data_IF_498089607064
#
_entry.id   IF_498089607064
#
_cell.length_a   1.000
_cell.length_b   1.000
_cell.length_c   1.000
_cell.angle_alpha   90.00
_cell.angle_beta   90.00
_cell.angle_gamma   90.00
#
_symmetry.space_group_name_H-M   'P 1'
#
loop_
_entity.id
_entity.type
_entity.pdbx_description
1 polymer ?
#
# COMPACT_ATOMS: atom_id res chain seq x y z
N UNK A 1 -34.36 23.13 -47.54
CA UNK A 1 -34.01 21.89 -47.62
C UNK A 1 -32.28 22.05 -48.16
N UNK A 2 -31.26 21.72 -47.33
CA UNK A 2 -29.97 22.13 -47.40
C UNK A 2 -28.93 20.93 -48.56
N UNK A 3 -29.43 21.27 -49.89
CA UNK A 3 -28.84 20.52 -50.92
C UNK A 3 -27.31 20.50 -51.14
N UNK A 4 -26.33 19.85 -50.78
CA UNK A 4 -25.29 20.31 -50.45
C UNK A 4 -24.16 19.92 -49.77
N UNK A 5 -22.94 19.19 -49.61
CA UNK A 5 -22.27 18.34 -48.64
C UNK A 5 -21.56 18.93 -47.10
N UNK A 6 -22.27 20.14 -47.54
CA UNK A 6 -21.90 21.14 -45.96
C UNK A 6 -22.84 22.02 -45.34
N UNK A 7 -23.44 21.89 -44.13
CA UNK A 7 -23.94 23.16 -43.45
C UNK A 7 -22.98 23.66 -42.77
N UNK A 8 -23.34 25.37 -42.84
CA UNK A 8 -22.43 26.10 -42.39
C UNK A 8 -23.57 27.05 -41.50
N UNK A 9 -23.02 27.28 -39.80
CA UNK A 9 -24.34 28.23 -39.53
C UNK A 9 -23.49 28.96 -39.04
N UNK A 10 -23.54 30.38 -39.38
CA UNK A 10 -22.57 31.40 -38.83
C UNK A 10 -23.52 32.45 -38.47
N UNK A 11 -23.08 32.98 -36.69
CA UNK A 11 -23.76 34.51 -36.28
C UNK A 11 -23.56 35.26 -36.92
N UNK A 12 -24.70 36.71 -36.93
CA UNK A 12 -24.45 38.11 -37.74
C UNK A 12 -23.63 38.55 -37.26
N UNK A 13 -23.81 38.69 -35.32
CA UNK A 13 -22.77 40.17 -34.94
C UNK A 13 -21.58 39.84 -34.57
N UNK A 14 -20.56 41.21 -34.08
CA UNK A 14 -19.18 41.75 -34.29
C UNK A 14 -18.02 41.22 -33.19
N UNK A 15 -19.14 39.96 -32.54
CA UNK A 15 -18.31 39.94 -30.76
C UNK A 15 -18.80 38.26 -30.37
N UNK A 16 -18.22 37.63 -30.49
CA UNK A 16 -18.35 35.78 -30.34
C UNK A 16 -18.93 35.66 -31.21
N UNK A 17 -18.60 35.54 -32.52
CA UNK A 17 -18.82 34.67 -33.44
C UNK A 17 -18.75 33.63 -34.18
N UNK A 18 -18.29 32.67 -33.08
CA UNK A 18 -18.24 31.26 -33.53
C UNK A 18 -19.45 30.55 -34.29
N UNK A 19 -18.92 30.06 -35.33
CA UNK A 19 -19.83 29.23 -36.27
C UNK A 19 -19.84 27.90 -36.43
N UNK A 20 -21.04 26.88 -36.30
CA UNK A 20 -20.77 25.82 -36.66
C UNK A 20 -21.08 25.17 -37.70
N UNK A 21 -20.18 24.15 -38.01
CA UNK A 21 -19.96 23.86 -39.58
C UNK A 21 -20.02 21.91 -39.12
N UNK A 22 -21.05 21.40 -39.70
CA UNK A 22 -21.37 20.28 -40.25
C UNK A 22 -20.81 19.70 -41.45
N UNK A 23 -19.87 18.65 -41.98
CA UNK A 23 -19.17 18.64 -43.04
C UNK A 23 -18.64 16.89 -43.51
N UNK A 24 -18.69 16.55 -44.82
CA UNK A 24 -17.82 15.74 -44.86
C UNK A 24 -16.70 16.43 -45.02
N UNK A 25 -15.14 15.63 -44.55
CA UNK A 25 -14.05 16.09 -44.46
C UNK A 25 -13.14 15.90 -45.93
N UNK A 26 -13.45 14.64 -46.08
CA UNK A 26 -13.18 13.46 -47.69
C UNK A 26 -13.97 13.26 -48.15
N UNK A 27 -13.93 13.30 -49.44
CA UNK A 27 -15.88 12.87 -50.68
C UNK A 27 -15.01 11.08 -50.36
N UNK A 28 -16.66 11.18 -50.36
CA UNK A 28 -16.64 9.34 -50.75
C UNK A 28 -15.83 8.21 -49.61
N UNK A 29 -15.01 8.94 -48.15
CA UNK A 29 -14.77 8.05 -47.15
C UNK A 29 -15.36 7.93 -46.11
N UNK A 30 -16.79 8.25 -46.43
CA UNK A 30 -17.37 8.03 -44.84
C UNK A 30 -17.00 8.76 -43.27
N UNK A 31 -15.70 9.82 -43.69
CA UNK A 31 -15.45 10.60 -42.58
C UNK A 31 -16.08 11.95 -42.61
N UNK A 32 -16.79 12.28 -41.37
CA UNK A 32 -17.24 13.36 -40.88
C UNK A 32 -16.54 14.39 -39.76
N UNK A 33 -16.87 15.39 -39.93
CA UNK A 33 -16.61 16.10 -38.85
C UNK A 33 -17.59 17.43 -38.45
N UNK A 34 -17.89 17.93 -37.50
CA UNK A 34 -18.32 18.73 -35.97
C UNK A 34 -16.83 20.27 -35.84
N UNK A 35 -16.75 20.74 -36.42
CA UNK A 35 -15.99 22.14 -36.09
C UNK A 35 -16.86 23.08 -35.57
N UNK A 36 -16.18 23.58 -34.48
CA UNK A 36 -16.22 24.57 -33.34
C UNK A 36 -15.55 25.68 -33.89
N UNK A 37 -15.70 27.10 -33.91
CA UNK A 37 -14.78 28.19 -33.76
C UNK A 37 -14.69 28.99 -35.04
N UNK A 38 -15.44 28.12 -36.29
CA UNK A 38 -15.50 28.42 -37.70
C UNK A 38 -14.80 29.52 -38.41
N UNK A 39 -14.02 30.20 -39.11
CA UNK A 39 -14.62 31.21 -39.90
C UNK A 39 -15.37 31.58 -40.13
N UNK A 40 -16.15 33.01 -40.42
CA UNK A 40 -16.97 33.78 -40.86
C UNK A 40 -17.30 33.04 -42.32
N UNK A 41 -16.14 33.58 -42.99
CA UNK A 41 -15.98 33.25 -44.52
C UNK A 41 -15.09 32.44 -45.37
N UNK A 42 -13.89 31.98 -44.55
CA UNK A 42 -13.13 30.79 -44.96
C UNK A 42 -14.17 29.25 -45.04
N UNK A 43 -14.59 28.88 -46.08
CA UNK A 43 -15.40 27.70 -46.24
C UNK A 43 -14.36 26.22 -46.27
N UNK A 44 -13.41 26.98 -46.06
CA UNK A 44 -11.50 25.52 -46.29
C UNK A 44 -10.83 26.46 -45.52
N UNK A 45 -9.55 25.41 -45.27
CA UNK A 45 -8.66 25.08 -44.48
C UNK A 45 -9.20 25.68 -42.56
N UNK A 46 -7.73 24.62 -42.04
CA UNK A 46 -8.15 24.76 -40.47
C UNK A 46 -7.53 26.39 -39.76
N UNK A 47 -8.13 26.29 -38.95
CA UNK A 47 -7.82 27.45 -38.48
C UNK A 47 -7.67 27.83 -36.63
N UNK A 48 -6.16 28.59 -36.82
CA UNK A 48 -6.03 28.70 -34.99
C UNK A 48 -7.13 28.87 -34.18
N UNK A 49 -7.08 27.92 -33.33
CA UNK A 49 -8.01 28.23 -32.08
C UNK A 49 -9.16 27.23 -32.51
N UNK A 50 -9.76 26.99 -33.99
CA UNK A 50 -10.46 26.01 -34.42
C UNK A 50 -10.68 24.42 -33.83
N UNK A 51 -11.97 24.15 -33.18
CA UNK A 51 -11.88 22.51 -32.55
C UNK A 51 -12.78 21.80 -33.35
N UNK A 52 -12.44 20.35 -33.52
CA UNK A 52 -13.67 19.72 -34.20
C UNK A 52 -13.56 18.14 -33.30
N UNK A 53 -14.66 18.10 -33.92
CA UNK A 53 -15.01 16.70 -33.24
C UNK A 53 -15.08 15.44 -34.54
N UNK A 54 -14.16 14.71 -35.01
CA UNK A 54 -14.23 14.20 -36.14
C UNK A 54 -14.37 12.52 -35.82
N UNK A 55 -14.86 12.08 -36.78
CA UNK A 55 -14.38 10.08 -37.27
C UNK A 55 -14.24 9.98 -38.39
N UNK A 56 -12.39 9.62 -38.48
CA UNK A 56 -11.42 9.70 -39.74
C UNK A 56 -11.79 8.83 -40.63
N UNK A 57 -11.58 8.35 -41.28
CA UNK A 57 -11.99 7.40 -42.46
C UNK A 57 -10.89 6.49 -42.09
N UNK A 58 -11.16 5.25 -42.95
CA UNK A 58 -10.42 4.01 -42.80
C UNK A 58 -8.50 4.10 -43.08
N UNK A 59 -8.56 4.54 -43.53
CA UNK A 59 -6.75 4.37 -43.77
C UNK A 59 -6.21 5.79 -43.13
N UNK A 60 -6.60 6.68 -41.98
CA UNK A 60 -6.41 7.35 -41.30
C UNK A 60 -4.97 6.89 -40.52
N UNK A 61 -4.02 7.16 -40.44
CA UNK A 61 -2.50 6.93 -39.80
C UNK A 61 -3.34 6.35 -38.57
N UNK A 62 -3.67 7.74 -37.52
CA UNK A 62 -3.95 7.64 -36.11
C UNK A 62 -5.33 7.92 -36.10
N UNK A 63 -5.84 6.51 -35.17
CA UNK A 63 -7.07 6.26 -35.18
C UNK A 63 -7.95 5.96 -35.68
N UNK A 64 -8.21 5.36 -37.15
CA UNK A 64 -8.85 5.15 -38.08
C UNK A 64 -10.22 4.74 -37.50
N UNK A 65 -11.26 5.43 -38.24
CA UNK A 65 -12.84 5.04 -37.61
C UNK A 65 -12.91 5.22 -36.37
N UNK A 66 -12.38 5.69 -35.67
CA UNK A 66 -12.38 6.33 -34.29
C UNK A 66 -13.31 7.50 -33.79
N UNK A 67 -13.10 7.70 -32.69
CA UNK A 67 -13.87 9.41 -32.33
C UNK A 67 -12.28 10.50 -32.00
N UNK A 68 -12.48 11.91 -32.21
CA UNK A 68 -11.35 12.53 -32.24
C UNK A 68 -12.19 13.54 -31.81
N UNK A 69 -11.18 14.32 -31.15
CA UNK A 69 -11.77 15.62 -30.36
C UNK A 69 -10.58 16.19 -30.21
N UNK A 70 -10.00 17.65 -30.94
CA UNK A 70 -9.14 17.63 -31.04
C UNK A 70 -8.74 19.42 -31.75
N UNK A 71 -7.71 20.25 -31.50
CA UNK A 71 -7.71 21.29 -32.82
C UNK A 71 -7.59 20.76 -33.87
N UNK A 72 -8.56 21.35 -34.87
CA UNK A 72 -8.71 21.26 -36.03
C UNK A 72 -7.11 21.05 -36.78
N UNK A 73 -6.23 21.69 -36.59
CA UNK A 73 -5.04 21.53 -37.26
C UNK A 73 -4.39 20.16 -37.18
N UNK A 74 -4.70 19.89 -35.45
CA UNK A 74 -3.65 18.74 -35.16
C UNK A 74 -4.56 17.39 -34.90
N UNK A 75 -5.63 16.92 -35.53
CA UNK A 75 -6.18 15.53 -35.59
C UNK A 75 -5.58 14.39 -35.96
N UNK A 76 -4.66 14.81 -36.55
CA UNK A 76 -3.42 13.67 -36.84
C UNK A 76 -2.66 13.55 -36.16
N UNK A 77 -2.40 14.10 -34.49
CA UNK A 77 -1.64 13.99 -33.88
C UNK A 77 -2.32 13.09 -32.59
N UNK A 78 -1.59 12.02 -32.61
CA UNK A 78 -1.87 11.19 -31.27
C UNK A 78 -1.83 11.94 -29.71
N UNK A 79 -1.18 12.87 -29.58
CA UNK A 79 -0.55 13.69 -28.15
C UNK A 79 -1.19 14.12 -28.02
N UNK A 80 -2.29 14.85 -28.58
CA UNK A 80 -3.29 16.07 -28.73
C UNK A 80 -4.72 15.60 -28.90
N UNK A 81 -5.68 15.78 -27.50
CA UNK A 81 -6.87 15.82 -27.43
C UNK A 81 -7.48 14.78 -26.91
N UNK A 82 -8.80 14.50 -26.91
CA UNK A 82 -9.33 13.11 -26.54
C UNK A 82 -9.65 12.44 -27.90
N UNK A 83 -9.07 10.85 -27.76
CA UNK A 83 -9.60 9.97 -28.47
C UNK A 83 -10.01 9.22 -28.01
N UNK A 84 -11.21 7.96 -28.93
CA UNK A 84 -11.35 6.86 -28.50
C UNK A 84 -11.36 5.95 -29.60
N UNK A 85 -11.13 4.30 -29.74
CA UNK A 85 -11.06 3.53 -31.00
C UNK A 85 -12.21 3.37 -30.57
N UNK A 86 -11.94 2.60 -32.29
CA UNK A 86 -13.06 2.11 -33.28
C UNK A 86 -13.78 1.13 -32.17
N UNK A 87 -13.57 0.24 -31.68
CA UNK A 87 -13.93 -0.96 -30.35
C UNK A 87 -13.93 -0.49 -29.41
N UNK A 88 -14.03 1.30 -29.08
CA UNK A 88 -14.17 1.31 -27.92
C UNK A 88 -13.62 1.17 -26.78
N UNK A 89 -12.11 0.02 -26.91
CA UNK A 89 -11.22 -0.60 -25.82
C UNK A 89 -10.24 0.44 -25.64
N UNK A 90 -10.17 1.23 -25.97
CA UNK A 90 -9.00 2.88 -25.96
C UNK A 90 -9.43 4.15 -25.39
N UNK A 91 -9.29 4.79 -24.43
CA UNK A 91 -9.79 5.91 -24.40
C UNK A 91 -8.49 7.06 -24.16
N UNK A 92 -7.79 7.65 -24.78
CA UNK A 92 -6.80 8.52 -24.57
C UNK A 92 -6.85 10.13 -24.38
N UNK A 93 -6.56 10.62 -23.80
CA UNK A 93 -5.95 12.02 -23.78
C UNK A 93 -4.72 12.72 -23.51
N UNK A 94 -4.54 13.88 -24.45
CA UNK A 94 -3.29 13.79 -24.82
C UNK A 94 -1.98 12.70 -24.79
N UNK A 95 -2.16 11.66 -25.54
CA UNK A 95 -1.53 10.99 -25.82
C UNK A 95 -1.56 9.79 -24.40
N UNK A 96 -1.87 10.32 -23.37
CA UNK A 96 -2.40 9.61 -22.04
C UNK A 96 -3.69 8.50 -22.08
N UNK A 97 -3.21 7.46 -21.16
CA UNK A 97 -4.27 6.11 -21.25
C UNK A 97 -5.51 7.27 -20.22
N UNK A 98 -6.67 7.31 -20.75
CA UNK A 98 -7.48 7.58 -19.17
C UNK A 98 -8.22 6.49 -18.49
N UNK A 99 -8.38 4.98 -19.43
CA UNK A 99 -8.89 3.97 -18.79
C UNK A 99 -8.10 2.52 -19.13
N UNK A 100 -8.55 1.91 -18.59
CA UNK A 100 -7.79 0.57 -18.82
C UNK A 100 -8.43 -0.36 -19.99
N UNK A 101 -8.29 -0.59 -21.00
CA UNK A 101 -9.08 -1.38 -22.48
C UNK A 101 -8.88 -2.92 -21.66
N UNK A 102 -10.13 -3.53 -21.15
CA UNK A 102 -10.57 -4.78 -20.98
C UNK A 102 -9.97 -4.90 -19.10
N UNK A 103 -9.81 -4.03 -18.75
CA UNK A 103 -9.15 -4.01 -17.30
C UNK A 103 -10.01 -4.58 -16.33
N UNK A 104 -9.87 -5.59 -15.26
CA UNK A 104 -10.26 -5.51 -14.02
C UNK A 104 -10.60 -4.69 -13.15
N UNK A 105 -11.62 -5.58 -12.10
CA UNK A 105 -11.63 -4.43 -10.92
C UNK A 105 -10.65 -4.61 -9.91
N UNK A 106 -9.72 -5.22 -10.33
CA UNK A 106 -8.56 -5.40 -9.40
C UNK A 106 -6.82 -4.41 -9.89
N UNK A 107 -7.41 -3.70 -10.35
CA UNK A 107 -6.54 -2.81 -11.61
C UNK A 107 -6.78 -1.33 -11.31
N UNK A 108 -5.42 -0.41 -11.10
CA UNK A 108 -5.37 0.94 -10.96
C UNK A 108 -4.94 1.12 -12.40
N UNK A 109 -5.18 2.21 -13.11
CA UNK A 109 -4.45 3.13 -14.16
C UNK A 109 -3.64 4.26 -13.56
N UNK A 110 -2.46 4.20 -13.84
CA UNK A 110 -1.36 4.83 -13.52
C UNK A 110 -1.00 6.16 -14.56
N UNK A 111 -0.36 6.95 -13.86
CA UNK A 111 -0.06 8.54 -14.79
C UNK A 111 0.58 8.00 -16.26
N UNK A 112 1.46 7.13 -16.03
CA UNK A 112 2.03 6.61 -16.80
C UNK A 112 1.41 6.10 -18.01
N UNK A 113 -0.05 5.79 -17.55
CA UNK A 113 -0.55 5.22 -18.54
C UNK A 113 -0.30 3.05 -18.59
N UNK A 114 0.51 2.57 -17.48
CA UNK A 114 0.30 1.47 -17.20
C UNK A 114 -0.72 1.19 -16.31
N UNK A 115 -0.85 -0.12 -16.20
CA UNK A 115 -1.76 -0.78 -15.06
C UNK A 115 -1.12 -1.30 -14.05
N UNK A 116 -1.39 -0.74 -12.65
CA UNK A 116 -1.27 -1.43 -11.63
C UNK A 116 -2.05 -2.20 -11.00
N UNK A 117 -1.53 -3.51 -10.55
CA UNK A 117 -2.78 -4.48 -9.84
C UNK A 117 -2.90 -4.17 -8.16
N UNK A 118 -4.59 -4.21 -7.56
CA UNK A 118 -4.87 -4.02 -6.73
C UNK A 118 -4.43 -5.37 -5.46
N UNK A 119 -4.45 -6.21 -6.15
CA UNK A 119 -3.78 -7.15 -5.44
C UNK A 119 -3.21 -8.53 -6.26
N UNK A 120 -2.19 -9.00 -5.75
CA UNK A 120 -1.00 -9.35 -6.80
C UNK A 120 -1.51 -10.85 -6.82
N UNK A 121 -1.73 -11.78 -5.79
CA UNK A 121 -2.57 -13.09 -5.17
C UNK A 121 -3.67 -12.70 -4.22
N UNK A 122 -4.86 -13.55 -4.33
CA UNK A 122 -5.73 -13.83 -3.38
C UNK A 122 -6.13 -15.72 -3.15
N UNK A 123 -6.10 -16.04 -1.38
CA UNK A 123 -6.30 -17.33 -1.64
C UNK A 123 -7.44 -17.12 -0.74
N UNK A 124 -8.29 -18.32 -0.57
CA UNK A 124 -9.31 -18.35 0.66
C UNK A 124 -9.40 -19.33 1.09
N UNK A 125 -9.33 -20.06 1.92
CA UNK A 125 -9.51 -21.24 3.01
C UNK A 125 -10.88 -20.88 3.56
N UNK A 126 -11.27 -22.28 4.00
CA UNK A 126 -12.12 -22.51 5.19
C UNK A 126 -11.81 -23.54 6.41
N UNK A 127 -11.73 -22.70 7.56
CA UNK A 127 -10.99 -23.39 8.66
C UNK A 127 -12.03 -23.34 9.61
N UNK A 128 -12.36 -24.92 10.46
CA UNK A 128 -13.21 -24.85 11.49
C UNK A 128 -11.91 -25.47 12.52
N UNK A 129 -11.66 -27.00 12.07
CA UNK A 129 -10.47 -27.09 13.27
C UNK A 129 -9.60 -28.50 12.33
N UNK A 130 -8.58 -28.72 12.78
CA UNK A 130 -7.61 -28.24 13.86
C UNK A 130 -6.95 -26.95 13.49
N UNK A 131 -6.11 -25.89 14.11
CA UNK A 131 -5.69 -24.85 13.63
C UNK A 131 -4.87 -25.40 12.25
N UNK A 132 -4.74 -24.39 11.42
CA UNK A 132 -3.98 -24.96 10.33
C UNK A 132 -2.59 -23.50 9.86
N UNK A 133 -1.58 -23.83 8.85
CA UNK A 133 -0.42 -23.05 8.97
C UNK A 133 -0.53 -23.41 7.33
N UNK A 134 -0.49 -21.83 6.59
CA UNK A 134 -0.53 -21.46 5.55
C UNK A 134 0.87 -21.15 5.54
N UNK A 135 1.53 -21.06 4.00
CA UNK A 135 2.56 -20.23 3.28
C UNK A 135 2.33 -19.97 2.65
N UNK A 136 2.78 -18.48 3.07
CA UNK A 136 2.52 -17.01 1.98
C UNK A 136 3.19 -16.81 1.29
N UNK A 137 4.84 -17.05 0.84
CA UNK A 137 5.85 -17.18 0.04
C UNK A 137 7.17 -17.74 0.23
N UNK A 138 7.95 -17.94 -0.79
CA UNK A 138 9.59 -18.11 -0.61
C UNK A 138 10.11 -17.17 -1.01
N UNK A 139 11.32 -17.15 -0.35
CA UNK A 139 12.30 -16.25 -0.32
C UNK A 139 13.53 -16.66 -1.43
N UNK A 140 13.85 -16.96 -2.32
CA UNK A 140 14.96 -17.30 -2.29
C UNK A 140 16.18 -16.12 -2.91
N UNK A 141 17.65 -16.81 -2.24
CA UNK A 141 18.92 -15.87 -2.14
C UNK A 141 18.71 -14.86 -3.43
N UNK A 142 19.47 -13.73 -3.27
CA UNK A 142 19.61 -12.74 -3.94
C UNK A 142 21.11 -12.16 -3.32
N UNK A 143 21.88 -12.46 -4.46
CA UNK A 143 23.93 -12.48 -3.80
C UNK A 143 24.10 -10.77 -4.09
N UNK A 144 23.39 -10.12 -3.80
CA UNK A 144 23.34 -8.54 -3.72
C UNK A 144 23.08 -7.82 -2.60
N UNK A 145 23.64 -6.48 -2.27
CA UNK A 145 22.66 -5.82 -0.75
C UNK A 145 21.73 -4.99 -1.87
N UNK A 146 20.40 -5.73 -0.59
CA UNK A 146 19.13 -5.69 -0.92
C UNK A 146 18.21 -5.27 -0.02
N UNK A 147 16.74 -5.24 -0.40
CA UNK A 147 15.73 -5.82 0.83
C UNK A 147 14.66 -6.31 -0.35
N UNK A 148 13.95 -7.65 -0.04
CA UNK A 148 12.95 -7.89 -0.49
C UNK A 148 11.75 -7.92 0.41
N UNK A 149 10.72 -7.46 -0.13
CA UNK A 149 9.60 -7.12 0.87
C UNK A 149 8.37 -7.50 -0.02
N UNK A 150 6.90 -7.76 0.93
CA UNK A 150 6.24 -8.00 0.68
C UNK A 150 5.08 -7.60 1.98
N UNK A 151 3.77 -7.48 1.87
CA UNK A 151 2.44 -7.28 1.81
C UNK A 151 1.62 -8.42 1.67
N UNK A 152 1.03 -8.56 3.19
CA UNK A 152 -0.15 -9.63 2.71
C UNK A 152 -0.78 -9.02 3.96
N UNK A 153 -2.36 -9.12 3.80
CA UNK A 153 -3.65 -8.51 4.55
C UNK A 153 -4.35 -10.17 4.69
N UNK A 154 -4.87 -10.21 5.62
CA UNK A 154 -5.29 -11.39 6.33
C UNK A 154 -6.69 -11.16 7.01
N UNK A 155 -8.17 -11.42 5.89
CA UNK A 155 -9.59 -10.82 5.97
C UNK A 155 -9.94 -12.10 6.55
N UNK A 156 -10.11 -12.26 7.92
CA UNK A 156 -11.20 -13.49 8.72
C UNK A 156 -12.37 -12.74 9.04
N UNK A 157 -13.22 -13.97 9.73
CA UNK A 157 -13.96 -13.79 10.58
C UNK A 157 -14.15 -12.63 11.82
N UNK A 158 -12.82 -12.67 12.35
CA UNK A 158 -12.61 -11.94 13.41
C UNK A 158 -11.91 -10.94 12.96
N UNK A 159 -11.96 -9.80 12.24
CA UNK A 159 -11.45 -8.64 11.45
C UNK A 159 -10.19 -9.09 10.87
N UNK A 160 -9.46 -7.69 10.50
CA UNK A 160 -8.50 -7.84 9.48
C UNK A 160 -7.16 -7.86 10.69
N UNK A 161 -6.15 -8.27 9.47
CA UNK A 161 -4.61 -8.24 9.88
C UNK A 161 -3.64 -8.35 8.51
N UNK A 162 -2.71 -7.81 9.47
CA UNK A 162 -1.30 -7.47 8.26
C UNK A 162 0.04 -7.62 8.81
N UNK A 163 0.70 -8.40 7.90
CA UNK A 163 2.12 -8.79 7.62
C UNK A 163 2.70 -8.24 6.95
N UNK A 164 3.36 -6.98 6.96
CA UNK A 164 4.85 -6.59 5.84
C UNK A 164 5.79 -7.38 6.64
N UNK A 165 6.70 -7.81 5.55
CA UNK A 165 8.15 -8.16 5.69
C UNK A 165 8.94 -8.35 4.77
N UNK A 166 10.44 -7.63 5.64
CA UNK A 166 11.53 -7.21 4.55
C UNK A 166 12.73 -8.02 4.93
N UNK A 167 13.21 -9.43 4.15
CA UNK A 167 13.98 -10.27 3.90
C UNK A 167 15.19 -8.73 3.46
N UNK A 168 16.52 -9.14 4.17
CA UNK A 168 17.53 -7.80 3.80
C UNK A 168 18.62 -9.81 3.20
N UNK A 169 19.38 -9.01 2.50
CA UNK A 169 20.21 -9.83 1.30
C UNK A 169 21.46 -9.08 1.21
N UNK A 170 22.45 -9.89 1.15
CA UNK A 170 23.91 -9.53 0.88
C UNK A 170 24.27 -10.42 -0.06
N UNK A 171 25.75 -10.30 -0.57
CA UNK A 171 26.71 -10.92 -1.09
C UNK A 171 26.57 -12.50 -0.27
N UNK A 172 26.39 -12.92 0.71
CA UNK A 172 26.40 -13.54 1.41
C UNK A 172 25.03 -14.49 1.31
N UNK A 173 23.97 -13.76 0.80
CA UNK A 173 22.45 -14.71 0.52
C UNK A 173 21.77 -13.88 1.77
N UNK A 174 20.89 -14.37 1.92
CA UNK A 174 19.73 -14.34 3.02
C UNK A 174 20.45 -14.08 4.53
N UNK A 175 20.10 -12.85 4.97
CA UNK A 175 20.79 -12.54 6.50
C UNK A 175 19.73 -11.94 7.33
N UNK A 176 19.62 -11.14 7.04
CA UNK A 176 18.62 -10.59 8.57
C UNK A 176 17.29 -10.18 8.14
N UNK A 177 16.23 -9.96 9.10
CA UNK A 177 15.21 -9.47 8.42
C UNK A 177 14.18 -8.48 9.34
N UNK A 178 13.58 -7.60 8.89
CA UNK A 178 12.55 -6.89 9.92
C UNK A 178 10.97 -7.44 9.12
N UNK A 179 10.19 -6.82 10.08
CA UNK A 179 8.91 -7.09 10.20
C UNK A 179 8.08 -6.19 10.76
N UNK A 180 6.77 -5.58 10.05
CA UNK A 180 5.33 -5.22 10.83
C UNK A 180 4.45 -6.14 10.95
N UNK A 181 4.09 -7.04 11.77
CA UNK A 181 2.83 -7.82 12.14
C UNK A 181 1.69 -7.20 12.91
N UNK A 182 0.56 -7.39 12.75
CA UNK A 182 -0.45 -6.65 13.22
C UNK A 182 -1.48 -8.05 13.08
N UNK A 183 -1.83 -8.70 13.98
CA UNK A 183 -2.89 -10.21 14.13
C UNK A 183 -3.75 -9.68 14.10
N UNK A 184 -4.88 -10.46 13.46
CA UNK A 184 -6.60 -10.60 13.18
C UNK A 184 -7.05 -10.19 15.10
N UNK A 185 -8.28 -9.35 15.65
CA UNK A 185 -8.67 -8.99 16.43
C UNK A 185 -8.69 -10.64 17.89
N UNK A 186 -8.96 -11.58 17.21
CA UNK A 186 -9.13 -12.32 18.26
C UNK A 186 -8.95 -14.33 17.76
N UNK A 187 -9.41 -14.28 16.34
CA UNK A 187 -9.66 -16.01 15.99
C UNK A 187 -9.14 -15.54 14.73
N UNK A 188 -8.01 -15.47 13.93
CA UNK A 188 -7.41 -15.92 12.85
C UNK A 188 -5.75 -15.98 12.60
N UNK A 189 -5.17 -15.03 12.11
CA UNK A 189 -3.86 -14.30 11.82
C UNK A 189 -3.49 -14.21 13.28
N UNK A 190 -2.91 -15.02 14.11
CA UNK A 190 -2.06 -14.72 15.34
C UNK A 190 -0.95 -14.54 15.76
N UNK A 191 -0.11 -15.69 15.02
CA UNK A 191 1.41 -15.69 14.47
C UNK A 191 2.15 -15.38 13.39
N UNK A 192 2.74 -15.37 13.30
CA UNK A 192 3.41 -15.36 11.87
C UNK A 192 4.95 -16.18 12.10
N UNK A 193 5.31 -16.86 10.93
CA UNK A 193 6.96 -17.30 11.19
C UNK A 193 7.58 -16.84 9.60
N UNK A 194 8.97 -16.94 10.06
CA UNK A 194 9.89 -17.25 8.94
C UNK A 194 10.98 -18.07 8.90
N UNK A 195 10.51 -19.20 7.88
CA UNK A 195 11.56 -20.45 8.76
C UNK A 195 12.85 -20.17 7.50
N UNK A 196 13.86 -20.49 7.92
CA UNK A 196 15.08 -20.40 6.94
C UNK A 196 15.62 -21.88 6.66
N UNK A 197 15.64 -22.13 5.62
CA UNK A 197 16.20 -23.40 4.82
C UNK A 197 17.55 -23.38 4.46
N UNK A 198 18.37 -24.21 3.87
CA UNK A 198 20.41 -24.37 4.23
C UNK A 198 20.62 -23.37 4.88
N UNK A 199 21.73 -23.12 3.87
CA UNK A 199 22.84 -21.96 4.59
C UNK A 199 23.48 -20.99 3.65
N UNK A 200 24.20 -20.00 3.71
CA UNK A 200 25.08 -19.15 3.30
C UNK A 200 24.17 -18.35 1.84
N UNK A 201 24.87 -18.66 0.52
CA UNK A 201 24.26 -18.15 -0.71
C UNK A 201 23.39 -19.08 -1.26
N UNK A 202 22.97 -20.17 -0.36
CA UNK A 202 22.21 -21.10 -1.04
C UNK A 202 20.74 -20.65 0.23
N UNK A 203 20.93 -20.52 1.06
CA UNK A 203 19.31 -20.33 2.14
C UNK A 203 18.40 -19.32 1.46
N UNK A 204 17.14 -19.98 1.84
CA UNK A 204 16.09 -19.70 1.29
C UNK A 204 15.18 -19.25 2.58
N UNK A 205 14.16 -18.69 2.47
CA UNK A 205 13.24 -18.41 3.59
C UNK A 205 11.44 -18.87 3.52
N UNK A 206 11.20 -19.34 4.21
CA UNK A 206 9.65 -19.05 3.45
C UNK A 206 8.78 -18.06 4.67
N UNK A 207 7.69 -17.68 4.35
CA UNK A 207 7.15 -17.04 5.12
C UNK A 207 5.83 -18.06 5.69
N UNK A 208 5.47 -17.90 6.73
CA UNK A 208 4.35 -18.97 7.03
C UNK A 208 2.89 -18.28 7.95
N UNK A 209 2.04 -18.04 7.73
CA UNK A 209 0.68 -17.81 9.43
C UNK A 209 0.10 -18.91 9.59
N UNK A 210 0.18 -18.60 11.34
CA UNK A 210 -0.55 -19.87 12.02
C UNK A 210 -2.42 -19.18 11.75
N UNK A 211 -3.44 -19.76 11.26
CA UNK A 211 -4.43 -19.48 11.10
C UNK A 211 -5.22 -20.79 12.33
N UNK A 212 -5.80 -19.80 13.72
CA UNK A 212 -6.47 -20.42 14.68
C UNK A 212 -7.68 -21.22 14.06
N UNK A 213 -8.58 -21.86 15.36
CA UNK A 213 -9.76 -22.57 14.97
C UNK A 213 -10.73 -21.32 14.86
N UNK A 214 -12.08 -22.28 14.48
CA UNK A 214 -13.12 -21.39 14.08
C UNK A 214 -13.23 -20.22 13.33
N UNK A 215 -12.10 -19.90 12.44
CA UNK A 215 -12.22 -18.68 11.45
C UNK A 215 -13.69 -18.99 10.16
N UNK A 216 -13.86 -20.23 9.98
CA UNK A 216 -14.92 -20.30 9.00
C UNK A 216 -14.22 -19.78 7.56
N UNK A 217 -14.52 -18.75 6.88
CA UNK A 217 -13.80 -18.18 6.21
C UNK A 217 -12.75 -17.03 6.44
N UNK A 218 -11.41 -17.18 6.25
CA UNK A 218 -10.57 -16.30 5.55
C UNK A 218 -9.95 -15.75 4.00
N UNK A 219 -9.69 -14.85 4.03
CA UNK A 219 -9.18 -14.30 2.72
C UNK A 219 -7.55 -13.50 3.32
N UNK A 220 -6.43 -14.10 2.21
CA UNK A 220 -4.99 -13.84 2.36
C UNK A 220 -4.71 -13.10 1.19
N UNK A 221 -4.37 -11.87 1.17
CA UNK A 221 -3.93 -11.54 -0.41
C UNK A 221 -2.91 -10.88 -0.08
N UNK A 222 -1.52 -11.32 -1.07
CA UNK A 222 -0.47 -10.63 -1.43
C UNK A 222 -1.21 -8.88 -2.31
N UNK A 223 -0.73 -7.81 -1.12
CA UNK A 223 -1.27 -6.59 -1.92
C UNK A 223 -0.43 -5.51 -2.26
N UNK A 224 0.96 -5.90 -1.80
CA UNK A 224 1.93 -4.91 -1.93
C UNK A 224 3.35 -5.76 -1.63
N UNK A 225 4.34 -5.00 -2.69
CA UNK A 225 5.79 -5.43 -3.13
C UNK A 225 6.78 -4.47 -2.75
N UNK A 226 7.87 -4.71 -2.44
CA UNK A 226 9.44 -3.80 -2.68
C UNK A 226 9.37 -3.78 -4.59
N UNK A 227 10.35 -3.23 -4.61
CA UNK A 227 11.13 -2.93 -6.09
C UNK A 227 11.85 -3.98 -6.52
N UNK A 228 11.76 -5.08 -5.65
CA UNK A 228 13.09 -6.30 -6.22
C UNK A 228 11.93 -7.64 -5.90
N UNK A 229 11.15 -8.01 -6.77
CA UNK A 229 10.52 -8.94 -6.61
C UNK A 229 10.88 -10.50 -7.49
N UNK A 230 11.71 -9.77 -8.22
CA UNK A 230 12.34 -11.59 -9.05
C UNK A 230 12.30 -12.67 -8.59
N UNK A 231 13.49 -12.87 -7.27
CA UNK A 231 13.52 -13.88 -6.35
C UNK A 231 12.26 -14.37 -4.65
N UNK A 232 11.20 -13.44 -5.39
CA UNK A 232 9.63 -14.10 -4.77
C UNK A 232 9.33 -15.17 -5.69
N UNK A 233 8.80 -16.31 -5.11
CA UNK A 233 8.33 -17.53 -5.57
C UNK A 233 6.86 -18.20 -4.51
N UNK A 234 6.38 -19.02 -5.04
CA UNK A 234 5.59 -19.90 -4.76
C UNK A 234 4.22 -18.93 -3.42
N UNK A 235 4.01 -17.75 -4.14
CA UNK A 235 2.67 -17.17 -3.17
C UNK A 235 1.79 -17.84 -2.93
N UNK A 236 1.30 -17.63 -2.45
CA UNK A 236 -0.02 -18.40 -1.97
C UNK A 236 -0.65 -19.49 -2.36
N UNK A 237 0.43 -20.32 -3.01
CA UNK A 237 0.05 -21.67 -4.03
C UNK A 237 0.03 -23.33 -2.76
N UNK A 238 0.39 -23.05 -2.23
CA UNK A 238 0.94 -24.06 -1.22
C UNK A 238 -0.97 -24.40 -0.39
N UNK A 239 -0.94 -25.39 -0.38
CA UNK A 239 -2.88 -26.03 0.44
C UNK A 239 -2.24 -25.42 2.34
N UNK A 240 -3.13 -25.40 3.40
CA UNK A 240 -3.13 -25.30 4.30
C UNK A 240 -2.30 -26.38 5.19
N UNK A 241 -2.07 -27.03 6.05
CA UNK A 241 -1.32 -28.09 6.77
C UNK A 241 -1.37 -27.78 8.22
N UNK A 242 -1.30 -28.90 8.60
CA UNK A 242 -1.75 -28.82 10.34
C UNK A 242 -0.69 -28.72 11.32
N UNK A 243 0.99 -29.01 10.36
CA UNK A 243 1.89 -28.42 11.16
C UNK A 243 2.95 -28.23 10.48
N UNK A 244 3.80 -26.81 10.83
CA UNK A 244 5.09 -26.19 9.82
C UNK A 244 5.79 -27.33 9.83
N UNK A 245 6.51 -27.83 8.83
CA UNK A 245 8.16 -28.25 8.38
C UNK A 245 8.71 -28.69 9.26
N UNK A 246 9.65 -29.40 9.20
CA UNK A 246 10.85 -29.40 10.60
C UNK A 246 11.76 -29.72 10.03
N UNK A 247 12.29 -29.42 9.01
CA UNK A 247 13.62 -29.62 8.23
C UNK A 247 13.97 -27.70 7.88
N UNK A 248 13.63 -26.78 8.85
CA UNK A 248 14.33 -25.91 8.41
C UNK A 248 15.62 -25.73 9.87
N UNK A 249 16.34 -24.86 9.07
CA UNK A 249 17.77 -24.52 9.87
C UNK A 249 17.67 -23.53 10.76
N UNK A 250 16.47 -23.00 11.05
CA UNK A 250 16.57 -21.57 12.21
C UNK A 250 14.99 -21.47 11.80
N UNK A 251 14.02 -20.72 12.54
CA UNK A 251 13.19 -19.82 12.88
C UNK A 251 12.91 -18.89 13.54
N UNK A 252 12.41 -17.60 12.78
CA UNK A 252 11.91 -16.37 13.53
C UNK A 252 10.28 -16.79 13.69
N UNK A 253 9.75 -16.52 14.93
CA UNK A 253 8.31 -15.91 15.17
C UNK A 253 8.16 -14.86 15.07
N UNK A 254 7.52 -14.65 14.43
CA UNK A 254 7.24 -13.32 14.20
C UNK A 254 5.31 -12.84 15.20
N UNK A 255 5.95 -12.00 16.45
CA UNK A 255 5.19 -11.50 17.48
C UNK A 255 4.49 -10.10 16.85
N UNK A 256 3.17 -9.87 17.19
CA UNK A 256 2.58 -8.77 17.11
C UNK A 256 3.94 -7.72 17.71
N UNK A 257 3.56 -6.57 16.19
CA UNK A 257 3.82 -5.43 16.64
C UNK A 257 3.34 -4.56 17.48
N UNK A 258 3.98 -4.33 18.99
CA UNK A 258 2.68 -3.64 19.96
C UNK A 258 2.30 -2.10 19.68
N UNK A 259 1.20 -2.02 19.34
CA UNK A 259 0.91 -0.77 19.05
C UNK A 259 -0.30 -0.71 19.20
N UNK A 260 -1.64 -1.30 19.74
CA UNK A 260 -3.09 -1.35 20.43
C UNK A 260 -3.24 -0.88 21.98
N UNK A 261 -3.71 0.39 21.69
CA UNK A 261 -4.20 1.12 22.35
C UNK A 261 -5.27 0.60 23.59
N UNK A 262 -5.52 -0.14 23.63
CA UNK A 262 -6.57 -0.78 24.48
C UNK A 262 -6.35 -2.30 25.36
N UNK A 263 -4.81 -2.42 25.46
CA UNK A 263 -4.13 -3.86 26.27
C UNK A 263 -3.35 -3.16 27.05
N UNK A 264 -3.48 -3.55 28.48
CA UNK A 264 -2.14 -3.37 29.25
C UNK A 264 -0.95 -4.28 28.57
N UNK A 265 -0.22 -3.79 28.15
CA UNK A 265 1.18 -4.65 27.88
C UNK A 265 2.14 -5.36 28.76
N UNK A 266 1.10 -6.72 28.88
CA UNK A 266 1.93 -7.47 29.83
C UNK A 266 3.46 -8.39 29.36
N UNK A 267 4.38 -8.01 29.85
CA UNK A 267 5.33 -8.86 29.33
C UNK A 267 5.80 -8.71 27.75
N UNK A 268 6.03 -7.35 27.63
CA UNK A 268 6.72 -6.68 26.41
C UNK A 268 8.03 -5.89 27.10
N UNK A 269 9.25 -6.20 26.55
CA UNK A 269 10.16 -5.24 27.15
C UNK A 269 10.05 -4.07 25.90
N UNK A 270 9.41 -2.56 26.98
CA UNK A 270 9.71 -1.35 26.74
C UNK A 270 10.88 -0.76 26.10
N UNK A 271 11.93 -1.14 25.08
CA UNK A 271 12.82 -0.64 24.51
C UNK A 271 12.83 -0.63 22.88
N UNK A 272 13.46 1.13 22.71
CA UNK A 272 13.33 1.44 21.62
C UNK A 272 15.13 1.48 21.31
N UNK A 273 16.17 0.76 21.04
CA UNK A 273 17.18 0.83 20.64
C UNK A 273 17.91 0.71 22.12
N UNK A 274 17.52 -0.30 23.12
CA UNK A 274 18.53 -0.99 24.18
C UNK A 274 18.92 0.09 24.61
N UNK A 275 17.88 0.91 24.90
CA UNK A 275 17.35 1.66 26.21
C UNK A 275 15.96 1.86 26.81
N UNK A 276 15.82 1.20 27.91
CA UNK A 276 14.39 1.63 28.43
C UNK A 276 14.53 2.40 29.93
N UNK A 277 14.80 3.48 30.07
CA UNK A 277 14.39 4.27 31.28
C UNK A 277 12.82 4.04 32.00
N UNK A 278 12.72 3.20 32.68
CA UNK A 278 11.71 3.70 33.92
C UNK A 278 12.27 2.30 34.73
N UNK A 279 12.57 2.46 36.28
CA UNK A 279 12.40 1.90 37.67
C UNK A 279 12.89 0.32 37.30
N UNK A 280 13.89 0.13 38.04
CA UNK A 280 14.12 -1.13 38.11
C UNK A 280 13.78 -2.25 39.21
N UNK A 281 13.44 -3.43 38.74
CA UNK A 281 13.28 -4.56 39.87
C UNK A 281 14.24 -5.68 39.78
N UNK A 282 14.92 -5.70 39.63
CA UNK A 282 16.42 -6.75 40.08
C UNK A 282 18.00 -5.54 40.50
N UNK A 283 18.16 -6.32 41.26
CA UNK A 283 19.61 -6.27 42.34
C UNK A 283 20.84 -6.07 41.55
N UNK A 284 21.77 -5.10 42.02
CA UNK A 284 23.43 -4.95 41.94
C UNK A 284 22.80 -3.70 40.30
N UNK A 285 23.23 -2.57 41.00
CA UNK A 285 23.38 -1.54 39.97
C UNK A 285 22.21 -0.96 39.49
N UNK A 286 21.05 -0.96 39.77
CA UNK A 286 20.00 -0.49 39.19
C UNK A 286 19.25 0.52 40.14
N UNK A 287 19.89 1.91 40.10
CA UNK A 287 18.63 3.11 40.20
C UNK A 287 18.22 3.75 39.51
N UNK A 288 16.85 3.72 39.41
CA UNK A 288 15.67 4.04 38.41
C UNK A 288 14.44 4.99 39.01
N UNK A 289 14.09 5.66 38.33
CA UNK A 289 12.73 6.75 38.68
C UNK A 289 11.37 6.15 38.41
N UNK A 290 10.99 6.72 39.92
CA UNK A 290 9.46 6.16 40.23
C UNK A 290 8.66 7.80 40.15
N UNK A 291 7.61 7.51 39.63
CA UNK A 291 6.78 8.68 39.82
C UNK A 291 5.76 8.17 40.27
N UNK A 292 5.48 8.52 41.48
CA UNK A 292 3.97 7.78 42.09
C UNK A 292 3.53 9.28 43.39
N UNK A 293 2.55 8.75 43.43
CA UNK A 293 1.81 9.42 44.54
C UNK A 293 1.92 8.54 45.88
N UNK A 294 2.49 9.19 46.90
CA UNK A 294 2.62 8.57 48.23
C UNK A 294 1.07 7.96 48.84
N UNK A 295 0.90 7.15 49.36
CA UNK A 295 -0.62 6.77 49.76
C UNK A 295 -0.18 7.20 51.63
N UNK A 296 1.00 7.45 51.79
CA UNK A 296 1.38 7.63 53.17
C UNK A 296 1.79 9.18 53.16
N UNK A 297 1.14 10.74 53.17
CA UNK A 297 1.43 11.51 53.81
C UNK A 297 1.18 12.42 52.45
N UNK A 298 0.21 11.94 51.04
CA UNK A 298 -0.58 12.06 49.89
C UNK A 298 1.16 13.09 49.30
N UNK A 299 1.98 12.92 49.37
CA UNK A 299 3.39 13.49 48.64
C UNK A 299 3.39 13.21 46.69
N UNK A 300 3.79 13.58 46.14
CA UNK A 300 3.98 13.66 44.84
C UNK A 300 5.28 13.53 44.44
N UNK A 301 5.75 12.46 44.55
CA UNK A 301 7.44 12.36 44.31
C UNK A 301 8.46 11.75 42.78
N UNK A 302 9.42 12.21 42.36
CA UNK A 302 10.58 11.42 41.84
C UNK A 302 11.21 10.81 43.00
N UNK A 303 11.25 9.52 43.11
CA UNK A 303 12.18 8.92 43.92
C UNK A 303 13.54 7.79 43.26
N UNK A 304 14.57 7.81 43.80
CA UNK A 304 16.05 7.73 43.02
C UNK A 304 16.54 6.70 43.98
N UNK A 305 17.17 5.11 43.91
CA UNK A 305 17.31 4.50 44.26
C UNK A 305 16.71 4.13 45.76
N UNK A 306 15.47 3.24 44.84
CA UNK A 306 14.52 3.23 46.06
C UNK A 306 15.37 1.20 46.06
N UNK A 307 14.00 0.47 46.80
CA UNK A 307 14.27 -1.00 47.02
C UNK A 307 13.22 -1.73 46.07
N UNK A 308 14.20 -2.32 45.51
CA UNK A 308 13.64 -3.86 44.76
C UNK A 308 12.26 -4.66 45.34
N UNK A 309 12.48 -5.08 46.34
CA UNK A 309 11.73 -5.68 47.50
C UNK A 309 10.86 -4.88 47.74
N UNK A 310 10.97 -3.99 47.86
CA UNK A 310 9.65 -2.90 48.19
C UNK A 310 8.83 -1.94 47.41
N UNK A 311 7.14 -2.35 47.03
CA UNK A 311 6.83 -1.52 46.56
C UNK A 311 6.21 -0.57 47.30
N UNK A 312 6.14 -0.25 48.78
CA UNK A 312 5.61 0.93 49.10
C UNK A 312 6.67 1.23 50.76
N UNK A 313 7.39 2.38 51.08
CA UNK A 313 7.94 2.77 52.02
C UNK A 313 8.98 3.58 51.83
N UNK A 314 9.87 4.21 52.77
CA UNK A 314 11.26 4.97 52.73
C UNK A 314 12.59 3.94 52.41
N UNK A 315 13.33 3.99 52.61
CA UNK A 315 14.88 3.61 52.96
C UNK A 315 15.95 4.48 53.07
N UNK A 316 16.79 3.95 54.02
CA UNK A 316 18.02 4.81 53.92
C UNK A 316 18.89 4.68 53.26
N UNK A 317 19.18 6.13 52.40
CA UNK A 317 20.22 6.04 51.03
C UNK A 317 19.13 6.82 49.81
N UNK A 318 18.04 6.41 50.15
CA UNK A 318 17.20 6.87 49.25
C UNK A 318 17.00 8.51 48.58
N UNK A 319 17.66 9.12 47.29
CA UNK A 319 17.00 10.40 46.83
C UNK A 319 16.03 10.76 46.82
N UNK A 320 15.22 11.55 47.10
CA UNK A 320 13.56 11.82 46.98
C UNK A 320 13.52 13.26 46.41
N UNK A 321 13.09 13.58 45.17
CA UNK A 321 12.44 14.55 45.10
C UNK A 321 10.93 15.29 45.35
N UNK A 322 10.40 15.65 46.23
CA UNK A 322 8.84 15.87 46.71
C UNK A 322 8.67 16.57 46.53
N UNK A 323 7.09 16.87 46.49
CA UNK A 323 6.12 18.13 46.57
C UNK A 323 5.23 17.12 47.99
N UNK A 324 5.46 18.53 48.95
CA UNK A 324 4.16 18.10 50.23
C UNK A 324 3.28 18.59 49.91
N UNK A 325 2.14 18.39 50.88
CA UNK A 325 0.78 18.56 50.84
C UNK A 325 0.88 19.75 51.13
N UNK A 326 1.45 20.55 51.92
CA UNK A 326 1.41 22.53 52.00
C UNK A 326 2.38 23.28 50.61
N UNK A 327 2.91 22.18 50.15
CA UNK A 327 3.09 23.15 48.34
C UNK A 327 4.50 22.94 48.69
N UNK A 328 5.46 22.95 49.53
CA UNK A 328 6.80 22.66 49.41
C UNK A 328 7.60 21.79 48.44
N UNK A 329 8.93 22.11 48.14
CA UNK A 329 10.10 21.28 47.13
C UNK A 329 10.34 20.79 47.96
N UNK A 330 11.19 19.45 48.34
CA UNK A 330 11.91 19.36 49.05
C UNK A 330 12.77 18.12 48.30
N UNK A 331 14.01 18.40 48.64
CA UNK A 331 15.20 17.62 47.84
C UNK A 331 16.29 17.00 48.83
N UNK A 332 16.13 15.74 48.95
CA UNK A 332 17.03 15.11 50.03
C UNK A 332 17.40 13.75 49.94
N UNK A 333 17.97 13.12 50.64
CA UNK A 333 18.54 11.74 50.78
C UNK A 333 18.11 11.37 52.26
N UNK A 334 17.12 10.07 52.79
CA UNK A 334 16.89 9.57 53.24
C UNK A 334 17.67 8.66 54.10
#
# INVERSE_FOLDING_TARGET
MIYGDKLQINPITSSFADGLRISRTVQNTGSSSINLGCSRTAVTGGIAGQWTIVSPYSTYTNNPLGLIIAPTIQVGDNTIGLQISPDCSKLTFNGSKVLIGNGTNQQILLGDGTAKPIIYATRTDFITTPQKFVKLCTFNPLLQSNCISVEFQVRGRSGFGLLQFHQITSTAGLTNCNYHFQPNYQYCMQQAYALYFGTGEARTCELWVQLQVWINSVEIDYTNSGTVTAPISNILTTLPVDALPTDYTSMITLTPNLQLDNLTINNAPFTQNGLLKINPTSSDYTEGIRIARSSNGNCSGIYFGCNLNSTSGTMEGQWNIVNTPDGQLQIGVN
#
